data_IF_558696453903
#
_entry.id   IF_558696453903
#
_cell.length_a   1.000
_cell.length_b   1.000
_cell.length_c   1.000
_cell.angle_alpha   90.00
_cell.angle_beta   90.00
_cell.angle_gamma   90.00
#
_symmetry.space_group_name_H-M   'P 1'
#
loop_
_entity.id
_entity.type
_entity.pdbx_description
1 polymer ?
#
# COMPACT_ATOMS: atom_id res chain seq x y z
N UNK A 1 -18.27 -3.98 -12.50
CA UNK A 1 -17.00 -3.35 -12.82
C UNK A 1 -16.01 -3.83 -11.96
N UNK A 2 -14.79 -4.31 -12.99
CA UNK A 2 -13.93 -5.18 -13.02
C UNK A 2 -12.93 -5.09 -11.54
N UNK A 3 -13.32 -5.87 -10.89
CA UNK A 3 -12.15 -5.76 -9.64
C UNK A 3 -11.17 -6.53 -10.03
N UNK A 4 -10.19 -6.50 -10.97
CA UNK A 4 -9.17 -6.16 -11.22
C UNK A 4 -7.93 -5.21 -10.45
N UNK A 5 -8.44 -3.75 -10.64
CA UNK A 5 -7.72 -2.66 -9.90
C UNK A 5 -7.73 -2.88 -8.88
N UNK A 6 -8.89 -2.99 -7.98
CA UNK A 6 -8.57 -3.13 -6.28
C UNK A 6 -7.62 -4.37 -5.74
N UNK A 7 -7.79 -5.36 -6.39
CA UNK A 7 -6.88 -6.61 -6.25
C UNK A 7 -5.03 -5.61 -6.89
N UNK A 8 -5.09 -5.74 -7.73
CA UNK A 8 -3.58 -4.79 -8.22
C UNK A 8 -3.52 -3.82 -7.24
N UNK A 9 -4.33 -2.46 -6.77
CA UNK A 9 -3.68 -1.91 -5.54
C UNK A 9 -3.03 -2.95 -4.39
N UNK A 10 -3.56 -3.97 -4.02
CA UNK A 10 -3.53 -4.87 -2.58
C UNK A 10 -2.45 -5.65 -2.79
N UNK A 11 -2.28 -6.27 -4.09
CA UNK A 11 -0.76 -6.58 -4.16
C UNK A 11 0.12 -5.68 -4.44
N UNK A 12 0.13 -4.51 -4.65
CA UNK A 12 0.90 -3.27 -4.45
C UNK A 12 1.52 -3.08 -2.77
N UNK A 13 0.62 -2.96 -2.26
CA UNK A 13 0.53 -2.76 -0.95
C UNK A 13 1.35 -4.22 -0.05
N UNK A 14 0.77 -5.35 -0.23
CA UNK A 14 1.65 -6.44 0.18
C UNK A 14 3.22 -6.58 -0.63
N UNK A 15 3.59 -6.51 -1.58
CA UNK A 15 5.06 -6.59 -2.21
C UNK A 15 5.70 -5.28 -1.48
N UNK A 16 5.13 -3.78 -0.72
CA UNK A 16 6.17 -2.73 -0.52
C UNK A 16 5.95 -2.85 1.09
N UNK A 17 5.44 -3.69 1.24
CA UNK A 17 5.28 -4.27 3.60
C UNK A 17 6.42 -5.04 3.50
N UNK A 18 6.49 -6.21 2.11
CA UNK A 18 7.29 -6.87 2.22
C UNK A 18 8.97 -6.56 1.82
N UNK A 19 8.92 -5.19 1.04
CA UNK A 19 9.77 -4.95 1.10
C UNK A 19 10.77 -3.85 2.14
N UNK A 20 8.98 -3.19 2.66
CA UNK A 20 9.79 -2.05 4.03
C UNK A 20 10.25 -3.40 5.12
N UNK A 21 9.48 -4.85 5.50
CA UNK A 21 10.00 -5.51 6.45
C UNK A 21 11.71 -5.86 6.28
N UNK A 22 11.73 -6.63 4.76
CA UNK A 22 13.16 -6.94 4.75
C UNK A 22 14.35 -5.80 4.46
N UNK A 23 13.67 -4.18 4.89
CA UNK A 23 14.83 -3.30 5.01
C UNK A 23 14.81 -2.96 6.35
N UNK A 24 13.52 -2.94 7.33
CA UNK A 24 13.97 -3.12 8.50
C UNK A 24 14.49 -4.63 9.42
N UNK A 25 14.43 -5.60 8.88
CA UNK A 25 15.10 -6.83 9.25
C UNK A 25 16.68 -6.66 8.92
N UNK A 26 16.87 -5.75 8.21
CA UNK A 26 18.46 -5.64 7.90
C UNK A 26 19.71 -5.12 8.95
N UNK A 27 20.30 -5.82 8.69
CA UNK A 27 21.61 -5.39 10.43
C UNK A 27 21.56 -3.64 10.01
N UNK A 28 21.56 -3.43 8.99
CA UNK A 28 21.80 -2.01 9.08
C UNK A 28 20.44 -1.35 8.17
N UNK A 29 19.63 -0.75 9.05
CA UNK A 29 18.67 0.11 8.72
C UNK A 29 18.58 1.32 8.08
N UNK A 30 18.44 1.41 6.47
CA UNK A 30 18.54 2.74 5.71
C UNK A 30 17.01 3.39 6.45
N UNK A 31 17.10 4.50 7.56
CA UNK A 31 16.09 5.18 7.92
C UNK A 31 15.28 6.08 7.20
N UNK A 32 15.99 6.65 6.16
CA UNK A 32 15.45 7.27 5.10
C UNK A 32 14.69 6.69 4.36
N UNK A 33 15.94 5.55 3.84
CA UNK A 33 14.65 4.61 2.91
C UNK A 33 13.57 3.94 3.23
N UNK A 34 13.70 3.45 4.99
CA UNK A 34 12.54 3.45 5.38
C UNK A 34 11.29 4.24 5.46
N UNK A 35 11.60 5.43 5.75
CA UNK A 35 10.97 6.61 5.87
C UNK A 35 10.29 6.76 4.49
N UNK A 36 10.46 7.13 3.44
CA UNK A 36 10.18 6.93 1.60
C UNK A 36 9.34 5.50 1.56
N UNK A 37 9.78 4.36 1.66
CA UNK A 37 8.67 3.76 1.60
C UNK A 37 7.27 3.28 3.00
N UNK A 38 7.82 3.67 3.65
CA UNK A 38 6.59 3.78 4.66
C UNK A 38 5.32 5.04 3.99
N UNK A 39 5.86 5.96 3.54
CA UNK A 39 4.97 7.12 3.08
C UNK A 39 4.54 6.73 1.85
N UNK A 40 5.19 5.91 0.85
CA UNK A 40 4.05 5.10 -0.21
C UNK A 40 3.31 4.20 -0.30
N UNK A 41 3.93 3.27 0.82
CA UNK A 41 2.88 2.06 1.47
C UNK A 41 1.39 3.22 1.89
N UNK A 42 1.60 3.92 2.93
CA UNK A 42 0.64 4.55 3.25
C UNK A 42 0.04 5.36 2.12
N UNK A 43 0.51 5.79 0.76
CA UNK A 43 -0.46 6.20 -0.42
C UNK A 43 -1.13 5.64 -0.76
N UNK A 44 -0.28 4.14 -1.15
CA UNK A 44 -1.24 3.07 -1.58
C UNK A 44 -2.53 2.56 -0.95
N UNK A 45 -2.75 2.72 0.74
CA UNK A 45 -3.92 2.51 1.66
C UNK A 45 -4.21 3.36 1.04
N UNK A 46 -4.11 4.34 1.47
CA UNK A 46 -5.46 5.92 1.08
C UNK A 46 -6.11 5.32 -0.26
N UNK A 47 -5.45 5.12 -1.07
CA UNK A 47 -5.63 5.03 -2.02
C UNK A 47 -6.45 3.73 -2.64
N UNK A 48 -6.45 2.38 -2.00
CA UNK A 48 -7.35 1.35 -1.86
C UNK A 48 -8.51 1.59 -1.07
N UNK A 49 -8.12 2.60 -0.13
CA UNK A 49 -9.95 2.74 0.66
C UNK A 49 -10.72 4.00 0.23
N UNK A 50 -9.80 4.74 -1.07
CA UNK A 50 -10.63 5.86 -1.39
C UNK A 50 -11.31 5.04 -2.71
N UNK A 51 -10.94 4.03 -3.05
CA UNK A 51 -11.81 3.47 -4.15
C UNK A 51 -13.18 2.64 -3.53
N UNK A 52 -12.43 2.03 -2.57
CA UNK A 52 -13.57 1.12 -2.04
C UNK A 52 -14.79 1.84 -1.29
N UNK A 53 -14.40 3.08 -0.97
CA UNK A 53 -15.35 3.87 -0.55
C UNK A 53 -16.16 4.77 -1.60
N UNK A 54 -15.33 5.06 -2.33
CA UNK A 54 -16.74 5.83 -3.46
C UNK A 54 -17.37 4.36 -4.01
N UNK A 55 -16.73 3.32 -4.19
CA UNK A 55 -17.97 2.24 -4.45
C UNK A 55 -18.89 1.98 -3.30
N UNK A 56 -18.87 2.20 -2.15
CA UNK A 56 -19.81 2.00 -0.92
C UNK A 56 -20.87 3.34 -1.41
N UNK A 57 -20.16 4.63 -1.49
CA UNK A 57 -21.25 5.90 -1.98
C UNK A 57 -21.58 5.97 -2.92
N UNK A 58 -21.20 5.15 -4.12
CA UNK A 58 -21.93 5.05 -5.25
C UNK A 58 -23.31 3.65 -5.33
N UNK A 59 -23.70 3.60 -4.14
CA UNK A 59 -24.45 2.12 -3.92
C UNK A 59 -25.51 2.61 -3.03
N UNK A 60 -25.21 3.99 -2.00
CA UNK A 60 -26.71 4.12 -1.72
C UNK A 60 -27.34 5.66 -2.53
#
# INVERSE_FOLDING_TARGET
>A
MCNCYTEAIKTAIENKQEELNKLLESEIVDKTKALELSIELDKLIYKYYSYTMRTINALL
#
